data_IF_444152864076
#
_entry.id   IF_444152864076
#
_cell.length_a   1.000
_cell.length_b   1.000
_cell.length_c   1.000
_cell.angle_alpha   90.00
_cell.angle_beta   90.00
_cell.angle_gamma   90.00
#
_symmetry.space_group_name_H-M   'P 1'
#
loop_
_entity.id
_entity.type
_entity.pdbx_description
1 polymer ?
#
# COMPACT_ATOMS: atom_id res chain seq x y z
N UNK A 1 64.74 54.63 48.27
CA UNK A 1 64.86 55.35 47.13
C UNK A 1 64.38 54.80 45.67
N UNK A 2 63.22 54.86 45.59
CA UNK A 2 62.07 55.12 44.13
C UNK A 2 62.00 53.65 43.86
N UNK A 3 60.40 53.11 43.67
CA UNK A 3 59.30 53.27 43.09
C UNK A 3 58.11 52.36 42.83
N UNK A 4 57.39 52.39 43.90
CA UNK A 4 56.05 52.20 43.64
C UNK A 4 55.56 51.89 42.74
N UNK A 5 54.87 51.07 41.75
CA UNK A 5 54.28 51.27 40.62
C UNK A 5 52.69 50.68 40.85
N UNK A 6 51.67 50.88 41.22
CA UNK A 6 50.48 50.15 40.99
C UNK A 6 49.99 50.32 39.32
N UNK A 7 49.59 49.15 39.02
CA UNK A 7 48.58 49.43 37.88
C UNK A 7 47.42 48.58 38.11
N UNK A 8 46.07 49.74 38.32
CA UNK A 8 44.77 49.32 38.04
C UNK A 8 45.04 49.51 36.38
N UNK A 9 43.67 48.26 36.36
CA UNK A 9 43.23 48.48 35.23
C UNK A 9 42.32 47.35 35.16
N UNK A 10 41.46 47.02 34.96
CA UNK A 10 39.65 46.56 35.31
C UNK A 10 39.14 45.04 35.07
N UNK A 11 38.47 44.53 36.11
CA UNK A 11 37.36 43.73 35.78
C UNK A 11 36.52 43.80 34.99
N UNK A 12 36.23 43.86 33.97
CA UNK A 12 35.43 43.95 32.74
C UNK A 12 35.76 42.53 31.84
N UNK A 13 35.38 41.27 31.98
CA UNK A 13 34.70 40.29 30.82
C UNK A 13 34.41 39.25 31.44
N UNK A 14 33.18 39.42 32.41
CA UNK A 14 32.81 38.36 32.49
C UNK A 14 30.94 39.37 32.52
N UNK A 15 30.80 38.88 31.09
CA UNK A 15 29.83 39.23 30.80
C UNK A 15 29.57 39.54 29.24
N UNK A 16 29.52 38.33 28.12
CA UNK A 16 29.53 38.47 26.67
C UNK A 16 29.82 36.86 26.47
N UNK A 17 29.03 35.87 27.05
CA UNK A 17 28.93 34.79 26.53
C UNK A 17 27.53 33.81 26.85
N UNK A 18 26.52 35.05 27.21
CA UNK A 18 25.40 33.62 27.33
C UNK A 18 23.59 34.93 26.80
N UNK A 19 23.41 33.64 26.14
CA UNK A 19 22.17 34.39 25.07
C UNK A 19 22.81 34.74 23.81
N UNK A 20 22.83 33.29 22.89
CA UNK A 20 21.32 33.57 22.23
C UNK A 20 20.62 32.51 22.56
N UNK A 21 19.48 31.73 22.94
CA UNK A 21 18.64 31.33 23.43
C UNK A 21 17.55 31.60 22.18
N UNK A 22 17.38 29.83 21.53
CA UNK A 22 15.68 29.39 20.83
C UNK A 22 15.88 29.50 19.46
N UNK A 23 16.39 28.51 18.95
CA UNK A 23 14.79 28.07 17.55
C UNK A 23 14.87 27.31 18.25
N UNK A 24 13.24 27.36 18.40
CA UNK A 24 12.30 26.10 18.21
C UNK A 24 12.42 24.96 16.80
N UNK A 25 13.56 24.65 17.01
CA UNK A 25 13.73 23.53 16.50
C UNK A 25 13.64 22.29 16.90
N UNK A 26 12.50 21.77 16.10
CA UNK A 26 12.07 20.27 16.89
C UNK A 26 13.21 19.37 16.80
N UNK A 27 13.48 18.74 17.88
CA UNK A 27 14.96 17.31 17.88
C UNK A 27 14.64 16.68 16.40
N UNK A 28 15.21 16.73 15.58
CA UNK A 28 14.96 15.40 14.68
C UNK A 28 14.36 14.56 14.64
N UNK A 29 13.63 14.24 13.69
CA UNK A 29 12.82 13.33 14.26
C UNK A 29 13.76 11.62 14.03
N UNK A 30 13.54 10.83 15.40
CA UNK A 30 13.83 9.31 15.55
C UNK A 30 14.08 9.02 13.96
N UNK A 31 15.28 8.35 13.61
CA UNK A 31 15.09 7.30 12.23
C UNK A 31 13.86 6.40 11.93
N UNK A 32 13.35 6.21 13.28
CA UNK A 32 11.48 5.63 13.14
C UNK A 32 10.47 6.29 12.75
N UNK A 33 10.70 7.89 13.41
CA UNK A 33 9.67 8.64 12.67
C UNK A 33 9.88 9.11 11.44
N UNK A 34 11.07 9.20 11.08
CA UNK A 34 11.77 9.70 9.99
C UNK A 34 11.33 8.42 8.27
N UNK A 35 11.67 7.07 9.06
CA UNK A 35 10.87 6.34 8.42
C UNK A 35 9.34 6.07 8.03
N UNK A 36 8.83 6.59 8.53
CA UNK A 36 6.95 6.83 8.87
C UNK A 36 6.59 8.04 7.99
N UNK A 37 7.46 8.97 7.59
CA UNK A 37 7.29 10.22 6.85
C UNK A 37 7.57 9.58 5.64
N UNK A 38 8.79 8.64 5.54
CA UNK A 38 8.88 8.26 4.36
C UNK A 38 7.87 7.46 3.53
N UNK A 39 7.19 6.70 4.07
CA UNK A 39 5.95 5.77 4.24
C UNK A 39 5.08 6.23 3.52
N UNK A 40 4.30 7.39 4.68
CA UNK A 40 3.06 8.37 4.40
C UNK A 40 3.66 9.21 3.14
N UNK A 41 4.32 9.73 2.92
CA UNK A 41 4.60 10.22 1.86
C UNK A 41 4.58 9.63 0.52
N UNK A 42 4.86 8.50 0.57
CA UNK A 42 5.05 7.76 -0.84
C UNK A 42 3.67 7.08 -1.23
N UNK A 43 2.99 6.69 0.21
CA UNK A 43 1.54 6.32 -0.24
C UNK A 43 0.39 7.39 -0.54
N UNK A 44 1.17 8.82 0.11
CA UNK A 44 0.46 9.74 -0.05
C UNK A 44 0.67 10.22 -2.07
N UNK A 45 1.74 10.17 -1.94
CA UNK A 45 2.12 10.71 -3.66
C UNK A 45 1.19 9.93 -4.54
N UNK A 46 1.31 8.29 -4.50
CA UNK A 46 0.67 7.56 -5.49
C UNK A 46 -1.14 7.50 -4.88
N UNK A 47 -1.66 8.19 -3.75
CA UNK A 47 -2.89 8.25 -3.99
C UNK A 47 -3.42 9.13 -4.66
N UNK A 48 -2.29 10.52 -4.64
CA UNK A 48 -2.58 11.98 -4.86
C UNK A 48 -2.20 11.78 -6.54
N UNK A 49 -2.21 10.63 -7.22
CA UNK A 49 -1.86 10.31 -8.63
C UNK A 49 -2.96 10.52 -9.08
N UNK A 50 -3.50 12.01 -10.12
CA UNK A 50 -4.43 11.81 -10.98
C UNK A 50 -4.38 10.95 -12.25
N UNK A 51 -3.67 9.71 -12.03
CA UNK A 51 -3.49 8.81 -13.54
C UNK A 51 -2.26 8.06 -12.90
N UNK A 52 -2.68 6.74 -13.12
CA UNK A 52 -1.43 5.69 -13.20
C UNK A 52 -1.88 3.90 -14.21
N UNK A 53 -1.16 3.41 -14.56
CA UNK A 53 -1.19 2.07 -14.71
C UNK A 53 -0.84 1.22 -13.86
N UNK A 54 -1.21 0.09 -13.86
CA UNK A 54 -1.11 -0.76 -12.59
C UNK A 54 -1.01 -2.36 -13.54
N UNK A 55 -0.13 -3.05 -12.40
CA UNK A 55 0.08 -4.92 -12.34
C UNK A 55 -0.90 -4.84 -11.46
N UNK A 56 -1.48 -6.40 -11.71
CA UNK A 56 -1.69 -6.96 -10.15
C UNK A 56 -1.38 -8.32 -10.28
N UNK A 57 -1.12 -8.85 -9.64
CA UNK A 57 -0.82 -10.32 -9.54
C UNK A 57 -1.88 -10.90 -7.95
N UNK A 58 -3.06 -11.49 -7.92
CA UNK A 58 -3.66 -12.58 -6.59
C UNK A 58 -3.34 -13.57 -6.75
N UNK A 59 -3.20 -13.88 -5.77
CA UNK A 59 -2.77 -15.58 -5.38
C UNK A 59 -3.95 -15.81 -4.24
N UNK A 60 -4.90 -16.81 -4.17
CA UNK A 60 -5.48 -17.12 -3.19
C UNK A 60 -6.02 -18.39 -3.27
N UNK A 61 -5.50 -18.69 -1.78
CA UNK A 61 -5.27 -20.49 -1.53
C UNK A 61 -6.29 -20.69 -0.23
N UNK A 62 -6.79 -21.84 -0.11
CA UNK A 62 -7.99 -22.38 1.00
C UNK A 62 -7.19 -23.80 0.92
N UNK A 63 -7.32 -23.65 2.62
CA UNK A 63 -6.77 -25.10 2.94
C UNK A 63 -8.33 -26.07 3.20
N UNK A 64 -8.18 -26.95 2.67
CA UNK A 64 -9.29 -27.98 3.09
C UNK A 64 -8.97 -29.50 2.93
N UNK A 65 -9.44 -29.90 4.47
CA UNK A 65 -9.32 -30.91 4.95
C UNK A 65 -7.60 -31.76 4.15
N UNK A 66 -6.60 -31.34 4.01
CA UNK A 66 -5.56 -31.81 4.32
C UNK A 66 -4.98 -31.56 2.35
N UNK A 67 -5.89 -30.93 2.11
CA UNK A 67 -5.21 -30.65 0.49
C UNK A 67 -5.62 -28.56 0.14
N UNK A 68 -5.16 -28.03 -0.76
CA UNK A 68 -5.35 -26.99 -0.43
C UNK A 68 -5.92 -26.72 -2.21
N UNK A 69 -6.78 -25.72 -2.39
CA UNK A 69 -7.19 -25.11 -3.23
C UNK A 69 -6.39 -24.06 -3.99
N UNK A 70 -5.72 -23.40 -5.25
CA UNK A 70 -5.05 -22.48 -5.07
C UNK A 70 -5.88 -21.57 -6.45
N UNK A 71 -5.84 -20.79 -6.59
CA UNK A 71 -6.15 -19.67 -7.83
C UNK A 71 -5.40 -18.52 -7.97
N UNK A 72 -4.66 -18.38 -9.11
CA UNK A 72 -3.57 -17.25 -9.56
C UNK A 72 -4.52 -16.23 -10.36
N UNK A 73 -4.68 -14.96 -10.26
CA UNK A 73 -5.67 -13.90 -11.38
C UNK A 73 -4.02 -12.90 -11.67
N UNK A 74 -4.02 -12.70 -12.83
CA UNK A 74 -3.08 -11.73 -12.83
C UNK A 74 -3.40 -10.74 -14.06
N UNK A 75 -4.00 -9.41 -13.80
CA UNK A 75 -4.10 -8.25 -14.43
C UNK A 75 -3.39 -6.93 -14.80
N UNK A 76 -3.71 -6.22 -15.82
CA UNK A 76 -3.40 -5.12 -16.06
C UNK A 76 -4.38 -4.13 -16.19
N UNK A 77 -4.36 -2.73 -15.59
CA UNK A 77 -5.07 -2.31 -15.43
C UNK A 77 -4.55 -0.59 -15.66
N UNK A 78 -5.41 0.62 -15.45
CA UNK A 78 -5.57 1.91 -15.51
C UNK A 78 -6.17 2.93 -14.18
N UNK A 79 -5.90 3.47 -13.31
CA UNK A 79 -6.84 4.11 -12.55
C UNK A 79 -6.83 6.10 -13.20
N UNK A 80 -7.69 6.49 -13.38
CA UNK A 80 -7.80 7.94 -13.66
C UNK A 80 -9.25 8.70 -13.35
N UNK A 81 -9.21 9.80 -12.86
CA UNK A 81 -10.92 10.63 -12.50
C UNK A 81 -11.76 9.59 -11.66
N UNK A 82 -10.62 9.27 -10.53
CA UNK A 82 -11.54 8.34 -9.09
C UNK A 82 -12.16 6.88 -9.83
N UNK A 83 -12.00 6.50 -10.82
CA UNK A 83 -12.16 5.27 -11.48
C UNK A 83 -11.23 4.28 -11.85
N UNK A 84 -11.19 3.14 -11.99
CA UNK A 84 -10.33 2.26 -12.83
C UNK A 84 -10.37 1.09 -13.57
N UNK A 85 -10.18 0.94 -14.49
CA UNK A 85 -10.52 -0.26 -15.67
C UNK A 85 -9.53 -1.05 -15.54
N UNK A 86 -9.64 -2.53 -15.34
CA UNK A 86 -8.78 -3.84 -15.12
C UNK A 86 -8.82 -5.19 -15.60
N UNK A 87 -8.27 -5.57 -16.64
CA UNK A 87 -8.12 -7.14 -17.30
C UNK A 87 -7.36 -7.94 -16.30
N UNK A 88 -8.38 -8.94 -16.09
CA UNK A 88 -7.82 -10.17 -15.27
C UNK A 88 -7.89 -11.62 -15.94
N UNK A 89 -6.48 -12.10 -16.41
CA UNK A 89 -6.47 -13.22 -16.65
C UNK A 89 -6.34 -14.12 -15.11
N UNK A 90 -7.82 -15.32 -14.79
CA UNK A 90 -7.91 -15.96 -14.12
C UNK A 90 -7.31 -17.56 -14.17
N UNK A 91 -6.85 -18.07 -13.46
CA UNK A 91 -6.47 -19.55 -13.72
C UNK A 91 -6.41 -20.07 -12.96
N UNK A 92 -7.61 -21.39 -12.86
CA UNK A 92 -7.86 -22.18 -11.90
C UNK A 92 -7.34 -23.69 -12.27
N UNK A 93 -7.89 -24.73 -11.36
CA UNK A 93 -8.45 -26.07 -11.76
C UNK A 93 -9.03 -26.34 -12.86
N UNK A 94 -9.80 -25.40 -13.10
CA UNK A 94 -11.64 -25.96 -13.29
C UNK A 94 -11.11 -25.31 -15.35
N UNK A 95 -9.91 -24.36 -15.44
CA UNK A 95 -9.37 -23.49 -16.68
C UNK A 95 -9.21 -22.52 -16.69
N UNK A 96 -8.45 -21.95 -18.03
CA UNK A 96 -8.71 -20.10 -17.85
C UNK A 96 -9.54 -19.33 -17.98
N UNK A 97 -9.96 -17.98 -17.68
CA UNK A 97 -10.80 -17.34 -17.92
C UNK A 97 -10.57 -15.69 -17.71
N UNK A 98 -11.05 -14.65 -18.73
CA UNK A 98 -10.79 -13.44 -18.64
C UNK A 98 -11.96 -13.24 -18.22
N UNK A 99 -12.09 -11.80 -17.59
CA UNK A 99 -12.50 -11.11 -16.83
C UNK A 99 -12.13 -9.81 -16.41
N UNK A 100 -12.87 -8.67 -16.82
CA UNK A 100 -12.91 -7.20 -16.96
C UNK A 100 -13.50 -6.74 -15.92
N UNK A 101 -12.83 -5.90 -14.81
CA UNK A 101 -13.35 -5.06 -14.05
C UNK A 101 -13.20 -3.79 -14.31
N UNK A 102 -14.44 -2.67 -14.13
CA UNK A 102 -14.33 -1.52 -14.39
C UNK A 102 -14.96 -0.52 -12.85
N UNK A 103 -14.55 0.24 -12.60
CA UNK A 103 -15.13 1.20 -11.47
C UNK A 103 -15.65 3.16 -12.85
N UNK A 104 -16.70 3.31 -13.01
CA UNK A 104 -16.67 4.22 -13.47
C UNK A 104 -17.83 5.27 -13.01
N UNK A 105 -17.61 7.02 -11.94
CA UNK A 105 -18.62 7.78 -11.72
C UNK A 105 -19.24 6.89 -10.40
N UNK A 106 -18.56 6.23 -9.81
CA UNK A 106 -18.75 5.51 -8.08
C UNK A 106 -19.74 3.51 -8.73
N UNK A 107 -20.40 3.55 -10.23
CA UNK A 107 -20.58 2.49 -10.44
C UNK A 107 -19.24 1.27 -10.35
N UNK A 108 -19.87 0.04 -10.48
CA UNK A 108 -18.97 -0.84 -10.55
C UNK A 108 -19.48 -1.97 -11.68
N UNK A 109 -19.08 -2.52 -12.82
CA UNK A 109 -19.17 -3.41 -13.75
C UNK A 109 -18.12 -4.63 -13.82
N UNK A 110 -18.64 -5.54 -13.74
CA UNK A 110 -17.68 -7.01 -14.53
C UNK A 110 -18.13 -7.24 -15.86
N UNK A 111 -17.06 -7.60 -16.39
CA UNK A 111 -17.24 -8.19 -18.13
C UNK A 111 -16.85 -9.28 -18.12
N UNK A 112 -17.51 -10.07 -18.37
CA UNK A 112 -16.91 -11.97 -19.04
C UNK A 112 -17.47 -12.28 -20.62
N UNK A 113 -16.27 -12.42 -21.49
CA UNK A 113 -16.93 -12.97 -22.68
C UNK A 113 -17.34 -11.79 -23.73
N UNK A 114 -17.02 -10.67 -23.05
CA UNK A 114 -18.03 -9.53 -23.58
C UNK A 114 -19.11 -8.66 -23.42
N UNK A 115 -19.66 -9.53 -22.49
CA UNK A 115 -21.01 -8.89 -21.73
C UNK A 115 -20.55 -8.46 -20.82
N UNK A 116 -21.29 -7.29 -20.28
CA UNK A 116 -21.03 -6.20 -19.05
C UNK A 116 -22.45 -6.25 -18.22
N UNK A 117 -21.92 -6.00 -16.87
CA UNK A 117 -22.79 -6.44 -16.33
C UNK A 117 -22.25 -5.15 -15.37
N UNK A 118 -23.35 -4.15 -14.89
CA UNK A 118 -23.28 -3.40 -13.37
C UNK A 118 -23.51 -4.64 -11.96
N UNK A 119 -22.41 -4.28 -11.02
CA UNK A 119 -22.49 -5.06 -10.07
C UNK A 119 -22.51 -3.76 -8.62
N UNK A 120 -22.65 -4.83 -7.63
CA UNK A 120 -22.25 -3.91 -6.36
C UNK A 120 -21.09 -4.14 -5.81
N UNK A 121 -20.29 -3.54 -5.01
CA UNK A 121 -19.17 -3.86 -4.54
C UNK A 121 -18.44 -5.33 -4.41
N UNK A 122 -19.62 -5.98 -3.88
CA UNK A 122 -19.99 -7.34 -3.27
C UNK A 122 -19.62 -8.67 -4.91
N UNK A 123 -19.79 -7.93 -5.70
CA UNK A 123 -20.24 -8.82 -7.19
C UNK A 123 -18.27 -8.70 -7.24
N UNK A 124 -17.44 -8.04 -7.40
CA UNK A 124 -16.12 -8.01 -7.80
C UNK A 124 -15.12 -9.82 -6.96
N UNK A 125 -14.59 -10.10 -8.44
CA UNK A 125 -13.66 -11.41 -7.35
C UNK A 125 -12.77 -10.88 -6.61
N UNK A 126 -12.23 -9.97 -6.55
CA UNK A 126 -11.93 -9.88 -5.06
C UNK A 126 -11.61 -8.12 -4.91
N UNK A 127 -12.20 -7.60 -3.47
CA UNK A 127 -12.06 -6.06 -3.36
C UNK A 127 -10.82 -5.38 -3.52
N UNK A 128 -9.56 -5.96 -3.78
CA UNK A 128 -8.29 -5.64 -4.51
C UNK A 128 -8.07 -5.61 -5.73
N UNK A 129 -9.52 -6.11 -6.39
CA UNK A 129 -8.94 -4.92 -7.81
C UNK A 129 -9.20 -3.92 -7.99
N UNK A 130 -9.66 -2.81 -6.85
CA UNK A 130 -9.81 -1.62 -6.90
C UNK A 130 -8.14 -1.29 -6.02
N UNK A 131 -7.43 -0.62 -6.93
CA UNK A 131 -5.94 -0.67 -6.28
C UNK A 131 -6.11 0.49 -5.16
N UNK A 132 -7.05 1.32 -4.92
CA UNK A 132 -7.39 2.26 -3.69
C UNK A 132 -7.22 1.49 -2.60
N UNK A 133 -7.79 0.20 -2.38
CA UNK A 133 -7.78 -0.86 -1.37
C UNK A 133 -6.44 -1.22 -0.83
N UNK A 134 -5.40 -1.49 -1.39
CA UNK A 134 -3.92 -1.68 -1.48
C UNK A 134 -3.73 -0.60 -0.43
N UNK A 135 -4.01 0.74 -0.82
CA UNK A 135 -3.79 2.22 0.02
C UNK A 135 -3.78 2.22 1.27
N UNK A 136 -5.33 1.94 1.51
CA UNK A 136 -6.39 1.95 2.72
C UNK A 136 -5.52 0.92 3.36
N UNK A 137 -5.22 -0.10 3.03
CA UNK A 137 -4.99 -0.85 4.04
C UNK A 137 -3.35 -1.25 4.74
N UNK A 138 -2.52 -0.10 3.37
CA UNK A 138 -0.88 0.00 4.14
C UNK A 138 -1.06 1.22 4.72
N UNK A 139 -1.88 2.16 4.85
CA UNK A 139 -1.98 3.40 5.70
C UNK A 139 -2.33 3.18 7.35
N UNK A 140 -2.83 2.04 7.43
CA UNK A 140 -2.78 2.02 8.99
C UNK A 140 -2.16 0.77 9.59
N UNK A 141 -1.20 1.31 10.10
CA UNK A 141 -0.22 -0.40 10.52
C UNK A 141 0.01 0.50 12.39
N UNK A 142 0.75 -0.64 13.18
CA UNK A 142 0.83 -0.52 14.66
C UNK A 142 2.21 -0.82 13.99
N UNK A 143 3.14 -1.15 13.46
CA UNK A 143 4.51 -1.24 13.40
C UNK A 143 5.12 -1.75 12.34
N UNK A 144 6.52 -1.32 11.84
CA UNK A 144 7.10 -1.33 10.56
C UNK A 144 8.09 -1.65 11.15
N UNK A 145 9.32 -2.22 9.71
CA UNK A 145 9.66 -3.03 10.11
C UNK A 145 10.83 -2.85 8.68
N UNK A 146 12.42 -2.35 8.46
CA UNK A 146 12.92 -2.26 7.39
C UNK A 146 13.71 -3.98 7.44
N UNK A 147 13.08 -4.62 6.09
CA UNK A 147 13.45 -6.16 5.73
C UNK A 147 14.69 -5.86 4.95
N UNK A 148 14.56 -5.38 3.57
CA UNK A 148 15.79 -4.92 2.59
C UNK A 148 16.24 -3.70 2.06
N UNK A 149 17.42 -3.54 1.50
CA UNK A 149 17.89 -2.13 0.77
C UNK A 149 18.18 -3.09 -0.79
N UNK A 150 17.20 -2.76 -1.81
CA UNK A 150 16.76 -3.56 -3.09
C UNK A 150 16.69 -2.65 -4.03
N UNK A 151 16.97 -3.35 -5.52
CA UNK A 151 16.33 -2.57 -6.93
C UNK A 151 14.83 -3.12 -7.07
N UNK A 152 14.10 -2.55 -7.13
CA UNK A 152 12.70 -2.96 -7.21
C UNK A 152 12.01 -1.51 -8.44
N UNK A 153 11.82 -2.13 -9.77
CA UNK A 153 11.35 -1.60 -10.69
C UNK A 153 12.44 -0.43 -11.98
N UNK A 154 13.77 -0.47 -11.63
CA UNK A 154 14.82 -0.15 -11.77
C UNK A 154 14.89 1.05 -10.69
N UNK A 155 14.71 0.82 -9.65
CA UNK A 155 14.89 2.22 -8.96
C UNK A 155 15.87 1.53 -7.72
N UNK A 156 16.70 1.93 -6.81
CA UNK A 156 16.54 1.72 -5.40
C UNK A 156 15.75 1.96 -4.39
N UNK A 157 15.37 1.01 -3.15
CA UNK A 157 13.99 0.59 -2.80
C UNK A 157 14.77 0.71 -1.39
N UNK A 158 13.98 0.93 -0.36
CA UNK A 158 13.69 0.24 0.86
C UNK A 158 12.73 -0.44 0.79
N UNK A 159 12.95 -2.04 1.28
CA UNK A 159 11.84 -2.82 1.59
C UNK A 159 10.95 -2.87 3.04
N UNK A 160 10.21 -2.32 3.14
CA UNK A 160 9.47 -2.02 4.68
C UNK A 160 8.26 -3.19 4.64
N UNK A 161 8.67 -3.91 5.71
CA UNK A 161 7.32 -4.95 6.19
C UNK A 161 6.55 -3.97 7.63
N UNK A 162 5.30 -3.44 6.83
CA UNK A 162 4.23 -2.82 8.22
C UNK A 162 3.50 -4.20 8.42
N UNK A 163 2.79 -4.03 9.89
CA UNK A 163 1.62 -4.49 9.88
C UNK A 163 0.12 -3.81 10.21
N UNK A 164 -0.39 -3.87 9.33
CA UNK A 164 -1.88 -3.65 9.11
C UNK A 164 -2.71 -4.07 10.40
N UNK A 165 -3.52 -3.05 10.73
CA UNK A 165 -4.75 -3.94 11.54
C UNK A 165 -5.27 -4.70 11.43
N UNK A 166 -5.85 -5.49 11.73
CA UNK A 166 -6.76 -6.85 11.17
C UNK A 166 -7.96 -6.42 11.53
N UNK A 167 -8.63 -5.08 11.47
CA UNK A 167 -10.24 -5.26 10.81
C UNK A 167 -10.05 -4.73 9.60
N UNK A 168 -8.75 -4.53 8.73
CA UNK A 168 -8.68 -4.35 7.37
C UNK A 168 -8.58 -5.31 6.43
N UNK A 169 -8.23 -6.31 7.35
CA UNK A 169 -8.83 -8.14 6.08
C UNK A 169 -10.14 -7.77 5.98
N UNK A 170 -10.98 -7.28 5.82
CA UNK A 170 -12.87 -7.32 4.77
C UNK A 170 -11.96 -6.05 3.65
N UNK A 171 -10.87 -5.50 3.80
CA UNK A 171 -11.00 -4.56 2.70
C UNK A 171 -9.72 -5.30 0.98
N UNK A 172 -10.21 -6.54 1.74
CA UNK A 172 -9.39 -7.43 1.01
C UNK A 172 -9.91 -9.20 0.60
N UNK A 173 -10.43 -9.21 1.34
CA UNK A 173 -10.92 -10.48 1.10
C UNK A 173 -12.54 -10.07 0.75
N UNK A 174 -13.15 -11.30 -0.55
CA UNK A 174 -13.76 -10.58 -0.49
C UNK A 174 -15.28 -10.84 0.24
N UNK A 175 -16.82 -10.30 -0.15
CA UNK A 175 -17.81 -10.62 0.73
C UNK A 175 -18.30 -12.25 1.00
N UNK A 176 -18.17 -13.21 -0.45
CA UNK A 176 -18.18 -14.28 -0.02
C UNK A 176 -17.43 -14.91 0.72
N UNK A 177 -15.76 -14.94 0.48
CA UNK A 177 -15.24 -15.13 1.28
C UNK A 177 -14.83 -15.03 2.57
N UNK A 178 -15.01 -13.60 3.03
CA UNK A 178 -15.39 -13.07 4.39
C UNK A 178 -16.50 -14.21 5.03
N UNK A 179 -17.48 -14.74 4.48
CA UNK A 179 -18.82 -15.08 4.69
C UNK A 179 -18.65 -16.12 5.15
N UNK A 180 -17.83 -17.00 4.80
CA UNK A 180 -16.83 -18.34 4.76
C UNK A 180 -16.04 -18.17 5.89
N UNK A 181 -15.24 -17.17 6.26
CA UNK A 181 -13.89 -17.51 6.90
C UNK A 181 -13.72 -16.41 7.90
N UNK A 182 -14.79 -15.42 8.36
CA UNK A 182 -14.57 -14.55 9.14
C UNK A 182 -14.52 -14.85 10.88
N UNK A 183 -14.75 -15.95 10.68
CA UNK A 183 -14.42 -16.76 12.18
C UNK A 183 -12.87 -17.05 12.17
N UNK A 184 -12.21 -16.73 11.49
CA UNK A 184 -10.61 -17.38 11.24
C UNK A 184 -10.27 -15.68 11.96
N UNK A 185 -8.55 -16.48 12.78
CA UNK A 185 -7.82 -15.07 13.37
C UNK A 185 -6.66 -15.16 12.54
N UNK A 186 -7.32 -13.79 11.94
CA UNK A 186 -6.47 -12.90 10.65
C UNK A 186 -5.02 -11.84 10.91
N UNK A 187 -3.80 -12.63 10.06
CA UNK A 187 -3.10 -11.59 10.11
C UNK A 187 -2.33 -11.23 9.56
N UNK A 188 -2.14 -9.67 9.15
CA UNK A 188 -2.15 -9.17 8.18
C UNK A 188 -0.34 -8.81 8.32
N UNK A 189 0.00 -9.14 6.88
CA UNK A 189 1.24 -8.51 6.29
C UNK A 189 1.12 -7.63 4.79
N UNK A 190 2.26 -6.34 5.16
CA UNK A 190 1.94 -5.61 3.99
C UNK A 190 3.34 -5.39 3.79
N UNK A 191 4.42 -5.35 2.58
CA UNK A 191 5.92 -5.16 1.81
C UNK A 191 5.11 -4.14 1.59
N UNK A 192 5.92 -3.01 1.42
CA UNK A 192 6.00 -1.73 0.56
C UNK A 192 7.76 -1.30 0.07
N UNK A 193 7.60 -1.13 -0.88
CA UNK A 193 9.31 -0.64 -1.60
C UNK A 193 9.10 0.75 -1.54
N UNK A 194 9.75 1.42 -0.70
CA UNK A 194 9.93 3.31 -1.11
C UNK A 194 11.05 3.79 -1.73
N UNK A 195 10.71 4.38 -2.75
CA UNK A 195 12.16 4.79 -3.54
C UNK A 195 13.00 5.67 -2.96
N UNK A 196 14.37 6.15 -2.92
CA UNK A 196 15.30 6.86 -2.82
C UNK A 196 15.44 8.10 -3.46
N UNK A 197 15.30 9.44 -3.57
CA UNK A 197 14.19 10.04 -2.68
C UNK A 197 12.84 9.38 -2.82
N UNK A 198 12.12 9.76 -1.23
CA UNK A 198 10.39 9.23 -0.93
C UNK A 198 9.94 9.25 -2.76
N UNK A 199 9.21 8.80 -2.88
CA UNK A 199 8.32 8.92 -4.16
C UNK A 199 7.48 7.90 -4.27
N UNK A 200 5.99 7.59 -5.54
CA UNK A 200 5.06 6.91 -5.07
C UNK A 200 6.14 5.37 -5.44
N UNK A 201 5.19 4.46 -4.41
CA UNK A 201 6.18 3.04 -4.33
C UNK A 201 5.95 2.41 -5.39
N UNK A 202 6.86 1.79 -6.12
CA UNK A 202 6.96 0.77 -7.30
C UNK A 202 6.07 -0.68 -7.33
N UNK A 203 6.14 -0.98 -5.87
CA UNK A 203 5.38 -2.28 -5.37
C UNK A 203 4.85 -2.16 -3.77
N UNK A 204 3.64 -2.68 -3.73
CA UNK A 204 2.81 -2.81 -2.50
C UNK A 204 2.14 -4.36 -2.57
N UNK A 205 2.83 -5.26 -1.37
CA UNK A 205 2.17 -6.58 -1.58
C UNK A 205 1.44 -6.68 -0.45
N UNK A 206 0.31 -7.61 -0.01
CA UNK A 206 -0.95 -7.38 1.53
C UNK A 206 -0.12 -8.85 1.07
N UNK A 207 -0.15 -9.44 2.11
CA UNK A 207 -0.66 -11.14 2.60
C UNK A 207 -1.40 -10.61 3.81
N UNK A 208 -2.16 -11.48 3.50
CA UNK A 208 -3.10 -11.98 4.63
C UNK A 208 -3.77 -13.61 4.80
N UNK A 209 -3.19 -13.83 5.89
CA UNK A 209 -3.35 -15.43 6.68
C UNK A 209 -4.43 -15.90 7.50
N UNK A 210 -5.26 -16.90 7.52
CA UNK A 210 -6.50 -16.85 8.44
C UNK A 210 -6.08 -18.32 8.70
N UNK A 211 -6.12 -18.09 10.39
CA UNK A 211 -5.72 -19.44 11.07
C UNK A 211 -7.16 -19.82 11.88
N UNK A 212 -7.43 -21.34 11.64
CA UNK A 212 -8.43 -21.85 12.71
C UNK A 212 -8.02 -21.58 14.48
N UNK A 213 -8.73 -20.39 15.31
CA UNK A 213 -8.04 -20.31 16.34
C UNK A 213 -8.15 -21.16 17.46
N UNK A 214 -8.27 -22.59 17.37
CA UNK A 214 -8.40 -23.66 18.15
C UNK A 214 -7.17 -24.47 17.89
N UNK A 215 -6.66 -24.88 16.57
CA UNK A 215 -5.51 -25.50 15.86
C UNK A 215 -4.48 -24.99 15.74
N UNK A 216 -4.97 -23.38 15.37
CA UNK A 216 -3.59 -22.68 14.85
C UNK A 216 -3.17 -23.12 13.54
N UNK A 217 -3.94 -23.83 12.78
CA UNK A 217 -3.81 -24.34 11.66
C UNK A 217 -4.19 -23.21 10.22
N UNK A 218 -3.34 -23.21 9.64
CA UNK A 218 -3.63 -22.24 8.34
C UNK A 218 -4.75 -22.68 7.60
N UNK A 219 -5.91 -21.64 7.43
CA UNK A 219 -6.90 -22.29 6.93
C UNK A 219 -7.20 -21.35 5.19
N UNK A 220 -7.08 -20.28 5.38
CA UNK A 220 -6.78 -19.11 4.41
C UNK A 220 -5.62 -18.48 4.10
N UNK A 221 -5.07 -18.22 2.70
CA UNK A 221 -4.24 -16.99 2.60
C UNK A 221 -4.33 -16.54 0.71
N UNK A 222 -4.30 -15.30 1.49
CA UNK A 222 -4.54 -14.23 0.08
C UNK A 222 -3.02 -13.78 0.25
N UNK A 223 -2.47 -13.66 -1.04
CA UNK A 223 -1.50 -12.92 -1.52
C UNK A 223 -1.82 -11.81 -2.91
N UNK A 224 -1.50 -10.14 -2.65
CA UNK A 224 -1.62 -9.70 -3.26
C UNK A 224 -0.43 -9.09 -3.92
N UNK A 225 -0.10 -8.74 -4.82
CA UNK A 225 0.80 -7.57 -5.08
C UNK A 225 0.10 -6.23 -6.32
N UNK A 226 0.41 -5.38 -5.98
CA UNK A 226 -0.07 -4.13 -6.86
C UNK A 226 1.62 -3.18 -7.18
N UNK A 227 1.60 -2.89 -8.66
CA UNK A 227 2.92 -2.74 -9.40
C UNK A 227 2.67 -1.80 -9.63
N UNK A 228 2.32 -0.39 -9.39
CA UNK A 228 1.90 0.97 -10.13
C UNK A 228 2.84 1.74 -11.24
N UNK A 229 3.01 1.95 -12.33
CA UNK A 229 3.73 2.52 -13.56
C UNK A 229 3.22 3.36 -13.89
N UNK A 230 3.51 4.18 -14.88
CA UNK A 230 3.27 5.46 -15.82
C UNK A 230 2.67 6.46 -15.28
N UNK A 231 3.17 6.66 -14.09
CA UNK A 231 2.69 7.19 -12.87
C UNK A 231 2.01 9.39 -13.51
N UNK A 232 1.23 9.84 -13.58
CA UNK A 232 0.46 11.11 -14.09
C UNK A 232 0.78 11.39 -15.65
N UNK A 233 0.59 10.16 -16.30
CA UNK A 233 0.71 10.22 -17.29
C UNK A 233 -1.30 10.84 -17.79
N UNK A 234 -0.67 11.81 -18.92
CA UNK A 234 -2.45 12.43 -19.49
C UNK A 234 -3.17 11.39 -20.25
N UNK A 235 -2.36 10.70 -20.79
CA UNK A 235 -2.89 9.59 -21.75
C UNK A 235 -3.61 8.29 -21.37
N UNK A 236 -3.55 8.78 -20.09
CA UNK A 236 -4.71 7.37 -19.14
C UNK A 236 -5.60 7.95 -18.90
N UNK A 237 -7.30 7.44 -19.43
CA UNK A 237 -8.26 7.19 -19.39
C UNK A 237 -9.18 6.16 -18.73
N UNK A 238 -9.98 6.28 -18.36
CA UNK A 238 -11.12 5.55 -17.85
C UNK A 238 -12.30 5.50 -18.21
N UNK A 239 -13.15 5.23 -19.30
CA UNK A 239 -14.22 5.12 -19.80
C UNK A 239 -14.90 4.24 -19.56
N UNK A 240 -16.34 4.23 -20.28
CA UNK A 240 -17.48 3.25 -19.79
C UNK A 240 -16.92 2.96 -21.42
N UNK A 241 -17.25 1.25 -21.73
CA UNK A 241 -17.08 -0.05 -22.71
C UNK A 241 -18.61 1.27 -23.75
N UNK A 242 -18.57 0.85 -24.96
CA UNK A 242 -19.45 1.09 -26.09
C UNK A 242 -20.86 0.73 -25.78
N UNK A 243 -20.52 -0.83 -24.93
CA UNK A 243 -22.07 -1.80 -25.01
C UNK A 243 -23.13 -1.52 -23.75
N UNK A 244 -22.32 -0.58 -22.60
CA UNK A 244 -23.01 0.40 -21.38
C UNK A 244 -22.96 1.77 -21.61
N UNK A 245 -23.16 2.18 -22.72
CA UNK A 245 -23.36 3.62 -23.68
C UNK A 245 -24.98 3.55 -23.84
N UNK A 246 -26.19 4.30 -23.56
CA UNK A 246 -27.08 4.45 -24.07
C UNK A 246 -27.49 4.79 -25.15
#
# INVERSE_FOLDING_TARGET
>A
MRWLRLFFAPTLAVMLLSVTLIGCGSPPPSREAQQRLDIDASLHELRAAPSYRYRINLENWIGVSAQSISGVQNGEGSFANDGFALELLQKSPAGETNNSVLSFEGKVYVGEGGEWQEVGIEGLPSPLCDPRNFLEIASSYSSMQLEAEEEKGGINTRRYLLKPNTDKARLAISSLGWSYFSQLRFEIDCRIWIPQPPASPPALQIEITGFDPVESLQRYRLSATLEPYDIGSSEIEVTLPQSLTP
#
